data_IF_585512663813
#
_entry.id   IF_585512663813
#
_cell.length_a   1.000
_cell.length_b   1.000
_cell.length_c   1.000
_cell.angle_alpha   90.00
_cell.angle_beta   90.00
_cell.angle_gamma   90.00
#
_symmetry.space_group_name_H-M   'P 1'
#
loop_
_entity.id
_entity.type
_entity.pdbx_description
1 polymer ?
#
# COMPACT_ATOMS: atom_id res chain seq x y z
N UNK A 1 15.94 -15.52 -0.41
CA UNK A 1 16.85 -16.83 -0.72
C UNK A 1 16.42 -17.74 -1.68
N UNK A 2 14.96 -17.90 -1.98
CA UNK A 2 14.37 -18.70 -2.85
C UNK A 2 13.71 -17.86 -4.37
N UNK A 3 14.11 -16.90 -4.28
CA UNK A 3 13.90 -15.94 -5.56
C UNK A 3 15.56 -15.83 -6.20
N UNK A 4 16.74 -15.93 -5.38
CA UNK A 4 17.96 -15.41 -5.86
C UNK A 4 18.29 -17.36 -6.42
N UNK A 5 17.77 -18.23 -5.72
CA UNK A 5 17.93 -19.65 -6.22
C UNK A 5 17.12 -19.79 -7.37
N UNK A 6 16.21 -19.22 -7.96
CA UNK A 6 15.33 -19.25 -9.35
C UNK A 6 15.83 -18.43 -9.97
N UNK A 7 16.55 -17.19 -9.89
CA UNK A 7 17.33 -16.30 -10.95
C UNK A 7 18.50 -17.53 -11.00
N UNK A 8 19.58 -17.81 -10.21
CA UNK A 8 20.34 -18.67 -9.93
C UNK A 8 20.42 -19.98 -11.62
N UNK A 9 19.10 -20.50 -11.31
CA UNK A 9 18.45 -21.44 -12.41
C UNK A 9 18.92 -21.32 -13.71
N UNK A 10 18.33 -20.37 -14.04
CA UNK A 10 18.73 -19.38 -15.40
C UNK A 10 19.77 -18.51 -15.39
N UNK A 11 20.63 -18.69 -15.14
CA UNK A 11 22.15 -17.83 -15.30
C UNK A 11 23.34 -19.65 -15.02
N UNK A 12 24.47 -19.20 -15.60
CA UNK A 12 25.95 -20.38 -15.66
C UNK A 12 25.85 -19.68 -14.08
N UNK A 13 26.66 -21.35 -13.86
CA UNK A 13 26.81 -21.80 -12.24
C UNK A 13 27.49 -20.54 -11.73
N UNK A 14 28.78 -19.82 -12.50
CA UNK A 14 29.68 -19.00 -12.48
C UNK A 14 28.61 -17.97 -12.03
N UNK A 15 28.24 -17.07 -13.06
CA UNK A 15 26.69 -15.83 -12.61
C UNK A 15 26.58 -16.15 -11.89
N UNK A 16 25.63 -17.72 -11.37
CA UNK A 16 24.85 -17.51 -10.14
C UNK A 16 25.76 -17.30 -8.74
N UNK A 17 26.71 -17.96 -8.76
CA UNK A 17 27.93 -17.62 -7.94
C UNK A 17 28.70 -16.04 -7.15
N UNK A 18 28.39 -15.22 -8.40
CA UNK A 18 28.44 -14.08 -8.22
C UNK A 18 27.41 -13.40 -8.11
N UNK A 19 26.14 -13.84 -8.64
CA UNK A 19 24.78 -13.16 -7.79
C UNK A 19 24.68 -13.12 -6.39
N UNK A 20 25.23 -14.48 -5.61
CA UNK A 20 24.85 -14.25 -4.39
C UNK A 20 25.88 -13.72 -3.80
N UNK A 21 27.10 -13.26 -4.11
CA UNK A 21 27.64 -12.27 -3.67
C UNK A 21 27.37 -11.15 -3.63
N UNK A 22 26.82 -10.63 -4.75
CA UNK A 22 26.47 -9.21 -5.34
C UNK A 22 25.02 -8.66 -4.75
N UNK A 23 24.31 -9.85 -4.35
CA UNK A 23 22.96 -9.24 -4.33
C UNK A 23 22.43 -9.61 -2.74
N UNK A 24 22.24 -8.77 -1.73
CA UNK A 24 21.60 -9.36 -0.46
C UNK A 24 20.23 -8.71 -0.06
N UNK A 25 19.87 -9.81 0.13
CA UNK A 25 17.82 -9.57 0.05
C UNK A 25 17.84 -9.83 1.50
N UNK A 26 17.72 -8.55 1.88
CA UNK A 26 17.51 -7.92 4.00
C UNK A 26 16.11 -9.15 4.16
N UNK A 27 16.36 -9.96 5.03
CA UNK A 27 15.60 -10.75 5.56
C UNK A 27 14.48 -9.93 6.71
N UNK A 28 13.06 -9.09 6.13
CA UNK A 28 12.43 -8.88 7.14
C UNK A 28 12.43 -10.39 8.18
N UNK A 29 12.17 -10.19 9.68
CA UNK A 29 11.49 -10.98 10.57
C UNK A 29 9.81 -11.87 9.95
N UNK A 30 10.54 -13.06 9.86
CA UNK A 30 9.00 -13.71 9.08
C UNK A 30 8.29 -14.24 9.78
N UNK A 31 7.10 -13.70 10.01
CA UNK A 31 6.13 -14.62 10.61
C UNK A 31 5.91 -15.90 9.90
N UNK A 32 6.25 -16.79 10.73
CA UNK A 32 6.12 -18.21 10.63
C UNK A 32 5.34 -18.52 8.88
N UNK A 33 6.71 -18.95 8.22
CA UNK A 33 6.49 -18.91 6.42
C UNK A 33 4.99 -19.66 6.09
N UNK A 34 5.26 -20.76 6.62
CA UNK A 34 4.23 -21.94 6.64
C UNK A 34 2.69 -21.27 6.96
N UNK A 35 2.28 -20.61 8.26
CA UNK A 35 1.20 -20.16 8.36
C UNK A 35 0.69 -18.80 7.56
N UNK A 36 1.68 -18.08 6.84
CA UNK A 36 1.65 -17.36 5.81
C UNK A 36 0.98 -17.63 4.26
N UNK A 37 2.08 -18.95 3.79
CA UNK A 37 2.03 -19.85 2.62
C UNK A 37 0.01 -20.03 2.56
N UNK A 38 -0.47 -21.16 4.07
CA UNK A 38 -1.50 -21.64 3.80
C UNK A 38 -2.74 -20.27 4.14
N UNK A 39 -2.80 -19.58 4.61
CA UNK A 39 -3.55 -18.05 4.83
C UNK A 39 -3.48 -17.79 3.08
N UNK A 40 -2.46 -17.43 2.22
CA UNK A 40 -2.32 -16.57 1.22
C UNK A 40 -3.54 -17.98 0.51
N UNK A 41 -3.00 -19.58 0.21
CA UNK A 41 -3.48 -20.44 -0.27
C UNK A 41 -5.29 -20.19 -0.36
N UNK A 42 -5.26 -20.21 1.07
CA UNK A 42 -7.11 -20.19 1.70
C UNK A 42 -7.52 -19.17 0.89
N UNK A 43 -7.01 -17.59 1.08
CA UNK A 43 -7.55 -16.36 0.31
C UNK A 43 -7.31 -17.11 -1.00
N UNK A 44 -6.54 -16.87 -1.78
CA UNK A 44 -6.93 -17.64 -3.30
C UNK A 44 -7.98 -18.56 -3.57
N UNK A 45 -8.19 -19.80 -2.78
CA UNK A 45 -9.10 -20.09 -2.85
C UNK A 45 -11.13 -19.74 -3.05
N UNK A 46 -10.66 -19.18 -1.75
CA UNK A 46 -11.88 -18.37 -1.31
C UNK A 46 -12.05 -17.37 -2.50
N UNK A 47 -11.10 -16.24 -3.24
CA UNK A 47 -11.55 -15.20 -4.40
C UNK A 47 -12.03 -16.01 -5.43
N UNK A 48 -11.21 -17.25 -5.89
CA UNK A 48 -11.63 -18.03 -7.00
C UNK A 48 -12.95 -18.45 -7.08
N UNK A 49 -13.49 -19.26 -5.82
CA UNK A 49 -14.83 -19.72 -5.27
C UNK A 49 -15.80 -18.58 -4.73
N UNK A 50 -15.37 -17.15 -4.89
CA UNK A 50 -16.33 -16.11 -4.96
C UNK A 50 -17.19 -16.11 -3.51
N UNK A 51 -16.42 -16.54 -2.45
CA UNK A 51 -16.29 -16.90 -1.01
C UNK A 51 -16.08 -15.88 -0.17
N UNK A 52 -16.69 -15.96 1.31
CA UNK A 52 -16.79 -15.78 2.22
C UNK A 52 -15.33 -15.98 2.81
N UNK A 53 -14.58 -14.97 3.71
CA UNK A 53 -13.27 -15.77 4.63
C UNK A 53 -13.35 -15.08 6.02
N UNK A 54 -12.93 -15.85 7.55
CA UNK A 54 -13.27 -15.60 8.24
C UNK A 54 -11.76 -15.71 8.78
N UNK A 55 -11.00 -14.78 9.82
CA UNK A 55 -9.43 -15.30 10.30
C UNK A 55 -10.04 -14.18 11.38
N UNK A 56 -8.63 -14.60 12.67
CA UNK A 56 -8.11 -13.66 13.59
C UNK A 56 -7.34 -12.66 13.15
N UNK A 57 -7.20 -11.32 13.66
CA UNK A 57 -6.14 -10.22 12.91
C UNK A 57 -5.39 -9.70 14.50
N UNK A 58 -3.69 -9.57 14.16
CA UNK A 58 -3.25 -9.69 15.55
C UNK A 58 -3.43 -9.25 16.81
N UNK A 59 -4.51 -7.95 16.31
CA UNK A 59 -5.47 -7.17 17.77
C UNK A 59 -6.14 -7.83 18.51
N UNK A 60 -6.42 -9.25 18.13
CA UNK A 60 -7.39 -10.68 18.71
C UNK A 60 -8.60 -10.42 17.90
N UNK A 61 -9.44 -9.34 17.32
CA UNK A 61 -10.16 -9.61 16.98
C UNK A 61 -10.33 -10.47 15.67
N UNK A 62 -11.58 -10.97 15.63
CA UNK A 62 -12.36 -11.76 14.31
C UNK A 62 -12.30 -10.72 13.42
N UNK A 63 -12.69 -11.48 12.44
CA UNK A 63 -12.95 -10.45 10.80
C UNK A 63 -13.72 -11.57 10.11
N UNK A 64 -14.68 -11.19 10.00
CA UNK A 64 -15.53 -12.04 8.94
C UNK A 64 -15.89 -10.44 7.47
N UNK A 65 -15.09 -11.04 6.29
CA UNK A 65 -15.05 -10.00 5.15
C UNK A 65 -15.39 -11.00 3.54
N UNK A 66 -15.53 -10.37 2.79
CA UNK A 66 -15.48 -10.67 1.15
C UNK A 66 -14.20 -10.49 0.43
N UNK A 67 -13.19 -11.27 0.63
CA UNK A 67 -12.01 -11.17 -0.27
C UNK A 67 -12.44 -10.94 -1.85
N UNK A 68 -11.54 -10.04 -2.54
CA UNK A 68 -11.42 -9.71 -3.80
C UNK A 68 -10.12 -9.55 -4.57
N UNK A 69 -8.93 -8.92 -4.00
CA UNK A 69 -7.95 -9.49 -4.59
C UNK A 69 -6.41 -9.37 -3.37
N UNK A 70 -5.67 -9.78 -4.05
CA UNK A 70 -4.24 -9.69 -2.98
C UNK A 70 -3.55 -8.98 -3.39
N UNK A 71 -2.66 -8.11 -3.35
CA UNK A 71 -1.58 -7.36 -3.55
C UNK A 71 -0.18 -7.19 -2.73
N UNK A 72 0.67 -7.04 -3.83
CA UNK A 72 1.96 -7.17 -2.62
C UNK A 72 2.29 -5.92 -3.01
N UNK A 73 2.55 -5.47 -1.40
CA UNK A 73 3.51 -3.65 -1.73
C UNK A 73 4.60 -3.92 -0.28
N UNK A 74 5.49 -3.34 -0.66
CA UNK A 74 6.70 -2.93 0.60
C UNK A 74 6.60 -4.34 1.00
N UNK A 75 6.77 -5.16 0.70
CA UNK A 75 7.65 -7.17 0.94
C UNK A 75 6.12 -7.32 2.19
N UNK A 76 5.27 -7.33 1.97
CA UNK A 76 3.81 -7.90 2.51
C UNK A 76 2.92 -7.76 1.07
N UNK A 77 2.19 -9.10 1.69
CA UNK A 77 0.90 -9.45 1.07
C UNK A 77 -0.39 -8.53 2.04
N UNK A 78 -1.11 -8.07 0.93
CA UNK A 78 -2.21 -7.33 1.54
C UNK A 78 -3.47 -8.15 1.17
N UNK A 79 -4.39 -8.72 1.82
CA UNK A 79 -5.89 -8.58 1.44
C UNK A 79 -6.65 -7.28 1.42
N UNK A 80 -7.64 -7.11 -0.21
CA UNK A 80 -8.33 -6.17 -0.63
C UNK A 80 -9.52 -6.64 -0.18
N UNK A 81 -10.51 -6.39 0.72
CA UNK A 81 -11.92 -7.12 1.20
C UNK A 81 -12.64 -5.86 1.11
N UNK A 82 -14.10 -6.31 0.64
CA UNK A 82 -15.29 -5.72 1.21
C UNK A 82 -16.15 -5.97 2.70
N UNK A 83 -15.85 -4.67 3.62
CA UNK A 83 -16.54 -5.29 5.02
C UNK A 83 -17.84 -4.79 5.18
N UNK A 84 -18.83 -5.33 5.36
CA UNK A 84 -20.22 -4.71 5.51
C UNK A 84 -20.60 -4.86 7.11
N UNK A 85 -19.59 -5.77 7.91
CA UNK A 85 -20.59 -5.21 9.41
C UNK A 85 -19.72 -4.62 10.25
N UNK A 86 -18.58 -3.68 9.90
CA UNK A 86 -18.03 -2.34 10.08
C UNK A 86 -18.53 -1.03 9.64
N UNK A 87 -19.14 -0.50 10.33
CA UNK A 87 -19.68 1.22 9.81
C UNK A 87 -18.85 2.17 9.71
N UNK A 88 -18.34 2.66 8.88
CA UNK A 88 -19.30 2.89 7.24
C UNK A 88 -18.79 1.28 6.89
N UNK A 89 -19.50 0.85 5.96
CA UNK A 89 -19.16 -0.23 5.09
C UNK A 89 -18.12 0.18 4.31
N UNK A 90 -17.61 -1.07 3.24
CA UNK A 90 -16.70 -0.37 2.36
C UNK A 90 -15.36 -0.91 2.55
N UNK A 91 -14.66 -0.85 1.55
CA UNK A 91 -13.25 -1.49 1.32
C UNK A 91 -11.90 -1.52 2.18
N UNK A 92 -11.27 -2.77 2.91
CA UNK A 92 -10.38 -2.84 3.73
C UNK A 92 -9.33 -3.48 3.22
N UNK A 93 -8.09 -2.84 3.75
CA UNK A 93 -6.74 -3.69 3.48
C UNK A 93 -6.20 -4.11 5.04
N UNK A 94 -6.36 -5.82 4.68
CA UNK A 94 -5.44 -6.73 6.17
C UNK A 94 -4.25 -7.12 5.13
N UNK A 95 -3.08 -6.88 6.37
CA UNK A 95 -2.34 -7.47 6.33
C UNK A 95 -2.26 -9.17 6.66
N UNK A 96 -1.88 -9.85 5.63
CA UNK A 96 -2.11 -11.49 5.35
C UNK A 96 -0.94 -11.83 6.68
N UNK A 97 0.34 -11.65 6.71
CA UNK A 97 1.19 -11.87 8.02
C UNK A 97 0.88 -11.43 9.35
N UNK A 98 -0.56 -11.08 9.71
CA UNK A 98 -1.13 -10.59 10.78
C UNK A 98 -2.20 -11.34 10.64
N UNK A 99 -2.73 -12.26 9.90
CA UNK A 99 -3.85 -13.13 10.25
C UNK A 99 -3.45 -14.33 10.55
N UNK A 100 -4.28 -15.15 11.20
CA UNK A 100 -4.54 -16.44 11.53
C UNK A 100 -5.54 -17.05 11.78
N UNK A 101 -5.84 -18.15 11.92
CA UNK A 101 -7.01 -19.14 11.46
C UNK A 101 -7.78 -18.94 10.14
N UNK A 102 -7.43 -18.96 9.53
CA UNK A 102 -8.03 -18.27 7.82
C UNK A 102 -9.43 -19.47 7.80
N UNK A 103 -10.35 -18.84 7.50
CA UNK A 103 -11.46 -19.82 7.31
C UNK A 103 -11.57 -19.56 5.91
N UNK A 104 -12.33 -20.35 4.77
CA UNK A 104 -13.37 -20.11 3.75
C UNK A 104 -14.82 -20.27 3.93
N UNK A 105 -15.61 -19.72 4.07
CA UNK A 105 -16.96 -19.66 4.58
C UNK A 105 -17.99 -20.46 3.45
N UNK A 106 -19.13 -21.06 3.94
CA UNK A 106 -19.68 -21.21 2.37
C UNK A 106 -20.80 -20.08 1.72
N UNK A 107 -20.73 -19.08 3.05
CA UNK A 107 -21.68 -17.72 1.81
C UNK A 107 -20.88 -16.69 1.02
N UNK A 108 -21.76 -16.56 0.07
CA UNK A 108 -21.01 -15.45 -1.24
C UNK A 108 -20.54 -14.39 -0.76
N UNK A 109 -19.66 -14.24 -1.51
CA UNK A 109 -18.76 -12.52 -0.95
C UNK A 109 -19.37 -11.69 -1.71
N UNK A 110 -19.50 -10.48 -0.91
CA UNK A 110 -20.24 -9.47 -0.96
C UNK A 110 -19.43 -7.98 -1.50
N UNK A 111 -19.96 -7.09 -1.94
CA UNK A 111 -19.42 -5.64 -2.29
C UNK A 111 -18.93 -6.09 -4.00
N UNK A 112 -19.80 -6.28 -4.96
CA UNK A 112 -19.55 -6.58 -6.12
C UNK A 112 -19.93 -5.26 -6.81
N UNK A 113 -20.44 -4.24 -6.12
CA UNK A 113 -20.72 -2.92 -6.90
C UNK A 113 -19.25 -2.25 -6.87
N UNK A 114 -19.14 -2.12 -5.39
CA UNK A 114 -17.34 -1.95 -5.18
C UNK A 114 -16.51 -1.74 -6.03
N UNK A 115 -16.62 -3.25 -6.92
CA UNK A 115 -15.60 -3.59 -7.21
C UNK A 115 -15.54 -3.62 -8.46
N UNK A 116 -17.08 -3.49 -9.15
CA UNK A 116 -17.15 -3.67 -10.85
C UNK A 116 -16.51 -2.84 -11.54
N UNK A 117 -15.87 -1.62 -11.12
CA UNK A 117 -14.74 -0.97 -11.64
C UNK A 117 -13.22 -0.85 -11.06
N UNK A 118 -12.68 -1.34 -10.36
CA UNK A 118 -11.72 -1.49 -8.86
C UNK A 118 -10.70 -1.83 -10.21
N UNK A 119 -9.73 -0.73 -10.07
CA UNK A 119 -8.67 -0.57 -10.61
C UNK A 119 -7.89 -0.64 -9.41
N UNK A 120 -7.04 -1.78 -9.27
CA UNK A 120 -5.89 -2.14 -8.61
C UNK A 120 -4.85 -1.30 -8.74
N UNK A 121 -4.01 -1.14 -9.76
CA UNK A 121 -2.83 0.14 -9.52
C UNK A 121 -3.58 1.40 -9.44
N UNK A 122 -4.44 1.99 -9.57
CA UNK A 122 -4.80 3.29 -9.36
C UNK A 122 -5.26 3.21 -7.97
N UNK A 123 -5.56 2.12 -6.91
CA UNK A 123 -6.29 1.83 -6.07
C UNK A 123 -4.46 2.33 -5.21
N UNK A 124 -3.39 1.01 -5.30
CA UNK A 124 -2.37 1.69 -4.54
C UNK A 124 -1.84 2.90 -4.70
N UNK A 125 -1.63 3.45 -5.77
CA UNK A 125 -1.09 5.00 -6.18
C UNK A 125 -1.96 5.73 -5.07
N UNK A 126 -2.92 5.86 -5.02
CA UNK A 126 -3.55 6.38 -3.75
C UNK A 126 -2.72 5.69 -2.32
N UNK A 127 -2.97 4.72 -2.07
CA UNK A 127 -2.85 4.83 -0.70
C UNK A 127 -0.84 4.53 -0.66
N UNK A 128 -0.81 4.92 0.55
CA UNK A 128 0.39 5.06 1.55
C UNK A 128 0.26 3.80 2.47
N UNK A 129 1.59 2.76 2.48
CA UNK A 129 1.52 1.89 3.04
C UNK A 129 0.17 0.85 3.12
N UNK A 130 -0.23 1.24 2.40
CA UNK A 130 -2.06 0.30 2.58
C UNK A 130 -2.82 1.14 3.48
N UNK A 131 -2.65 2.18 3.88
CA UNK A 131 -2.85 2.97 5.03
C UNK A 131 -4.30 3.83 4.36
N UNK A 132 -5.71 3.46 5.09
CA UNK A 132 -7.03 4.01 4.49
C UNK A 132 -7.00 5.28 4.87
N UNK A 133 -8.06 6.25 4.17
CA UNK A 133 -8.62 7.39 5.17
C UNK A 133 -9.24 8.07 3.65
N UNK A 134 -9.87 9.46 4.05
CA UNK A 134 -10.55 9.93 3.06
C UNK A 134 -10.07 9.92 1.63
N UNK A 135 -10.37 10.02 0.64
CA UNK A 135 -9.93 10.45 -0.78
C UNK A 135 -9.81 12.08 -0.86
N UNK A 136 -9.01 12.88 -1.29
CA UNK A 136 -8.84 14.00 -1.78
C UNK A 136 -8.36 13.99 -3.13
N UNK A 137 -8.17 15.30 -3.69
CA UNK A 137 -7.00 15.36 -4.83
C UNK A 137 -6.44 16.42 -4.50
N UNK A 138 -4.90 15.88 -4.18
CA UNK A 138 -4.39 17.01 -3.51
C UNK A 138 -3.54 17.37 -4.69
N UNK A 139 -2.87 18.77 -4.69
CA UNK A 139 -2.17 19.17 -5.49
C UNK A 139 -0.90 19.65 -4.59
N UNK A 140 0.23 18.96 -5.03
CA UNK A 140 1.52 18.54 -4.40
C UNK A 140 2.58 19.83 -5.67
N UNK A 141 3.61 20.96 -4.81
CA UNK A 141 4.24 21.28 -5.36
C UNK A 141 5.32 20.61 -5.00
N UNK A 142 6.61 20.35 -6.02
CA UNK A 142 7.82 20.17 -6.00
C UNK A 142 8.86 20.66 -6.27
N UNK A 143 9.83 20.74 -5.70
CA UNK A 143 11.60 21.01 -6.34
C UNK A 143 11.72 19.96 -7.86
N UNK A 144 11.97 20.89 -8.49
CA UNK A 144 12.32 20.29 -9.80
C UNK A 144 13.30 19.29 -10.00
N UNK A 145 14.13 18.85 -8.85
CA UNK A 145 15.19 17.54 -8.87
C UNK A 145 14.15 16.25 -8.29
N UNK A 146 12.87 16.45 -8.02
CA UNK A 146 12.03 15.27 -7.53
C UNK A 146 10.64 14.88 -8.61
N UNK A 147 11.10 15.52 -10.25
CA UNK A 147 10.73 14.89 -10.79
C UNK A 147 10.22 13.53 -10.84
N UNK A 148 11.36 12.82 -11.11
CA UNK A 148 11.71 11.27 -11.64
C UNK A 148 11.12 10.49 -10.80
N UNK A 149 11.40 10.93 -8.64
CA UNK A 149 10.81 10.56 -8.01
C UNK A 149 9.32 10.03 -7.87
N UNK A 150 8.87 11.45 -8.45
CA UNK A 150 6.95 11.92 -8.45
C UNK A 150 6.44 11.11 -9.62
N UNK A 151 6.99 10.96 -10.58
CA UNK A 151 6.93 9.94 -11.89
C UNK A 151 6.62 8.20 -11.21
N UNK A 152 7.37 8.04 -10.66
CA UNK A 152 7.74 6.94 -10.19
C UNK A 152 7.13 6.32 -9.20
N UNK A 153 6.68 7.33 -8.22
CA UNK A 153 5.47 6.87 -7.25
C UNK A 153 4.24 7.29 -8.24
N UNK A 154 3.83 8.35 -8.79
CA UNK A 154 2.49 8.40 -9.29
C UNK A 154 2.56 7.89 -10.82
N UNK A 155 3.14 7.64 -11.32
CA UNK A 155 3.17 7.40 -12.58
C UNK A 155 2.91 8.27 -13.92
N UNK A 156 2.95 7.94 -14.62
CA UNK A 156 2.51 9.40 -16.12
C UNK A 156 1.67 10.14 -16.02
N UNK A 157 0.55 9.37 -15.74
CA UNK A 157 -0.82 10.45 -16.10
C UNK A 157 -1.23 11.72 -15.33
N UNK A 158 -0.76 12.59 -14.03
CA UNK A 158 -0.82 13.28 -13.51
C UNK A 158 0.26 14.45 -14.22
N UNK A 159 -0.47 15.36 -14.97
CA UNK A 159 0.37 16.63 -15.65
C UNK A 159 1.30 17.41 -14.66
N UNK A 160 2.53 17.03 -14.92
CA UNK A 160 3.47 17.72 -14.34
C UNK A 160 3.53 19.60 -14.43
N UNK A 161 3.33 20.33 -14.41
CA UNK A 161 3.89 21.39 -15.10
C UNK A 161 4.50 22.42 -13.95
N UNK A 162 5.85 22.65 -14.82
CA UNK A 162 6.84 23.62 -14.45
C UNK A 162 6.32 25.01 -13.99
N UNK A 163 6.86 25.61 -13.04
CA UNK A 163 6.91 27.42 -12.71
C UNK A 163 7.45 27.69 -13.43
N UNK A 164 7.59 29.20 -13.48
CA UNK A 164 8.20 30.20 -14.40
C UNK A 164 9.75 30.21 -13.92
N UNK A 165 10.14 30.43 -13.03
CA UNK A 165 11.42 29.82 -12.79
C UNK A 165 12.46 28.44 -13.03
N UNK A 166 11.56 27.94 -13.22
CA UNK A 166 12.09 25.90 -13.56
C UNK A 166 12.58 25.43 -11.88
N UNK A 167 12.41 26.36 -10.85
CA UNK A 167 13.27 25.84 -9.91
C UNK A 167 11.98 24.67 -9.06
N UNK A 168 10.68 24.68 -9.51
CA UNK A 168 9.40 23.87 -9.14
C UNK A 168 8.45 23.53 -10.18
N UNK A 169 7.76 22.41 -9.95
CA UNK A 169 6.29 22.05 -10.78
C UNK A 169 5.45 21.54 -9.92
N UNK A 170 4.22 21.44 -10.01
CA UNK A 170 3.36 21.07 -9.49
C UNK A 170 2.42 20.27 -10.38
N UNK A 171 1.69 19.27 -9.65
CA UNK A 171 0.44 18.79 -10.35
C UNK A 171 -0.39 17.69 -9.33
N UNK A 172 -1.53 17.56 -9.62
CA UNK A 172 -2.39 17.08 -9.07
C UNK A 172 -2.85 15.83 -9.10
N UNK A 173 -2.71 14.67 -7.88
CA UNK A 173 -3.27 13.95 -7.80
C UNK A 173 -4.27 13.07 -6.58
N UNK A 174 -5.18 11.90 -6.58
CA UNK A 174 -6.39 11.59 -5.88
C UNK A 174 -5.12 10.71 -4.68
N UNK A 175 -5.00 10.90 -3.72
CA UNK A 175 -4.64 10.40 -2.32
C UNK A 175 -5.37 10.37 -1.17
N UNK A 176 -5.70 9.18 -0.70
CA UNK A 176 -5.88 8.69 0.40
C UNK A 176 -5.50 9.46 1.78
N UNK A 177 -6.04 10.25 2.26
CA UNK A 177 -5.16 11.20 3.28
C UNK A 177 -5.15 10.57 4.72
N UNK A 178 -3.71 10.20 5.14
CA UNK A 178 -3.41 9.26 6.37
C UNK A 178 -2.72 9.76 6.62
N UNK A 179 -1.75 9.31 8.29
CA UNK A 179 -0.57 9.69 8.36
C UNK A 179 0.58 9.30 7.88
N UNK A 180 0.24 8.06 7.12
CA UNK A 180 1.53 7.89 6.55
C UNK A 180 1.70 8.64 5.01
N UNK A 181 0.54 8.99 4.65
CA UNK A 181 0.48 10.14 3.54
C UNK A 181 1.24 11.29 4.20
N UNK A 182 1.30 12.26 4.94
CA UNK A 182 1.88 12.78 5.75
C UNK A 182 3.20 12.79 6.19
N UNK A 183 3.30 11.81 6.76
CA UNK A 183 5.00 11.23 7.10
C UNK A 183 5.48 11.06 5.31
N UNK A 184 4.94 10.73 4.56
CA UNK A 184 5.84 10.88 3.25
C UNK A 184 6.06 11.80 2.65
N UNK A 185 5.16 12.86 2.84
CA UNK A 185 5.52 14.06 2.44
C UNK A 185 7.21 15.17 3.09
N UNK A 186 6.62 14.37 4.38
CA UNK A 186 7.90 15.10 5.71
C UNK A 186 8.78 14.98 5.35
N UNK A 187 9.09 13.58 4.90
CA UNK A 187 10.22 12.54 4.55
C UNK A 187 10.87 13.50 3.19
N UNK A 188 10.27 15.06 2.79
CA UNK A 188 11.17 15.20 1.85
C UNK A 188 11.69 16.15 1.93
N UNK A 189 11.56 16.44 3.28
CA UNK A 189 12.46 17.55 4.68
C UNK A 189 12.30 19.22 3.50
N UNK A 190 10.88 19.34 3.29
CA UNK A 190 10.47 20.59 2.74
C UNK A 190 10.41 21.04 0.81
N UNK A 191 10.91 19.60 0.80
CA UNK A 191 11.29 19.65 -1.08
C UNK A 191 9.87 19.38 -1.85
N UNK A 192 8.85 18.85 -1.14
CA UNK A 192 7.16 18.64 -1.27
C UNK A 192 6.31 19.17 -0.16
N UNK A 193 5.47 20.17 -0.44
CA UNK A 193 4.08 20.72 -0.52
C UNK A 193 2.84 20.69 -1.02
N UNK A 194 1.92 20.06 -0.07
CA UNK A 194 0.85 20.46 -0.25
C UNK A 194 -0.14 21.47 -0.32
N UNK A 195 0.23 21.82 -1.18
CA UNK A 195 -0.55 23.44 -1.58
C UNK A 195 -2.10 23.32 -1.73
N UNK A 196 -2.91 22.50 -2.37
CA UNK A 196 -4.42 22.32 -1.82
C UNK A 196 -4.88 20.85 -1.73
N UNK A 197 -5.54 20.35 -1.11
CA UNK A 197 -6.77 21.52 -0.48
C UNK A 197 -6.54 21.89 0.47
N UNK A 198 -7.36 23.08 1.73
CA UNK A 198 -6.63 23.58 2.52
C UNK A 198 -6.76 22.21 3.93
N UNK A 199 -7.61 21.87 3.68
CA UNK A 199 -7.69 20.94 4.46
C UNK A 199 -6.64 19.72 5.30
N UNK A 200 -5.98 19.33 3.98
CA UNK A 200 -5.45 18.42 4.20
C UNK A 200 -3.39 19.30 4.59
N UNK A 201 -3.89 20.81 3.78
CA UNK A 201 -2.26 21.15 4.68
C UNK A 201 -2.39 21.59 5.80
N UNK A 202 -3.93 21.74 6.21
CA UNK A 202 -3.94 21.75 7.81
C UNK A 202 -3.56 20.58 8.49
N UNK A 203 -4.43 19.48 8.14
CA UNK A 203 -3.68 18.19 8.39
C UNK A 203 -2.28 17.90 8.93
N UNK A 204 -1.64 18.04 7.50
CA UNK A 204 0.28 18.50 7.71
C UNK A 204 0.70 19.24 9.29
N UNK A 205 0.18 20.42 8.62
CA UNK A 205 0.42 21.23 9.57
C UNK A 205 0.28 20.54 11.56
N UNK A 206 -1.23 20.56 11.77
CA UNK A 206 -1.25 19.90 12.99
C UNK A 206 -0.67 18.75 13.31
N UNK A 207 -0.06 17.82 12.59
CA UNK A 207 0.90 16.67 12.64
C UNK A 207 1.97 17.19 13.14
N UNK A 208 2.64 17.83 12.31
CA UNK A 208 3.78 18.52 12.75
C UNK A 208 4.12 19.28 14.01
N UNK A 209 2.82 20.47 14.13
CA UNK A 209 3.11 20.84 15.55
C UNK A 209 3.08 19.85 16.57
N UNK A 210 2.05 18.97 16.43
CA UNK A 210 2.08 17.80 17.33
C UNK A 210 3.69 16.71 17.24
N UNK A 211 4.32 16.83 16.41
CA UNK A 211 5.57 16.27 16.79
C UNK A 211 6.68 17.59 17.54
N UNK A 212 6.34 18.50 16.81
CA UNK A 212 7.82 19.35 17.53
C UNK A 212 7.59 19.25 18.72
N UNK A 213 6.10 19.70 19.71
CA UNK A 213 5.85 19.65 20.88
C UNK A 213 6.12 18.10 21.88
N UNK A 214 6.55 17.33 21.50
CA UNK A 214 6.85 15.81 21.95
C UNK A 214 8.28 15.88 21.54
N UNK A 215 9.03 16.66 20.59
CA UNK A 215 10.53 16.85 20.82
C UNK A 215 11.02 17.95 21.40
N UNK A 216 10.44 19.09 22.07
CA UNK A 216 11.38 19.99 22.46
C UNK A 216 10.92 19.30 24.42
#
# INVERSE_FOLDING_TARGET
KRIIHKLEALCSDYEGTQLQRQVYVDGRPKSDSHTLLYSIDALHSAINAGRMVRFRYKDGGTRTVSPWQLAWENGCYYLIAYQDEKEPAGIRNYRVDRMSSVTVLGDARRGKAEFRQFDLPAYLRKHFNMFGGPEYRVTLRCTADLESAMRDRFGKTPLFVPEEDGAYFHFDVPVCVSPQFYGWVCGFGGKVEVTAPAEVRKGIHDMVQALAKQHD
#
